data_IF_080312033049
#
_entry.id   IF_080312033049
#
_cell.length_a   1.000
_cell.length_b   1.000
_cell.length_c   1.000
_cell.angle_alpha   90.00
_cell.angle_beta   90.00
_cell.angle_gamma   90.00
#
_symmetry.space_group_name_H-M   'P 1'
#
loop_
_entity.id
_entity.type
_entity.pdbx_description
1 polymer ?
#
# COMPACT_ATOMS: atom_id res chain seq x y z
N UNK A 1 -5.37 3.45 -17.14
CA UNK A 1 -4.42 4.58 -16.89
C UNK A 1 -3.46 4.51 -18.40
N UNK A 2 -2.22 4.99 -18.25
CA UNK A 2 -1.47 5.27 -19.14
C UNK A 2 -0.36 4.93 -18.27
N UNK A 3 0.24 4.44 -18.82
CA UNK A 3 2.09 3.38 -18.98
C UNK A 3 2.64 4.59 -18.26
N UNK A 4 2.85 5.86 -18.13
CA UNK A 4 3.67 6.82 -17.64
C UNK A 4 2.80 7.58 -16.88
N UNK A 5 1.51 7.28 -16.41
CA UNK A 5 0.76 7.91 -15.01
C UNK A 5 1.89 7.70 -13.99
N UNK A 6 2.45 8.89 -13.20
CA UNK A 6 3.63 9.19 -12.18
C UNK A 6 2.56 9.65 -11.03
N UNK A 7 1.19 9.48 -10.76
CA UNK A 7 0.53 10.58 -10.32
C UNK A 7 0.55 9.13 -8.99
N UNK A 8 0.46 10.36 -7.34
CA UNK A 8 0.74 9.66 -5.97
C UNK A 8 -0.86 9.55 -5.27
N UNK A 9 -1.15 8.46 -5.08
CA UNK A 9 -2.13 8.73 -4.02
C UNK A 9 -1.77 8.09 -2.47
N UNK A 10 -1.90 8.72 -1.52
CA UNK A 10 -1.98 7.78 -0.01
C UNK A 10 -3.42 6.84 0.50
N UNK A 11 -2.78 6.34 0.72
CA UNK A 11 -3.76 4.88 1.41
C UNK A 11 -3.75 4.99 2.75
N UNK A 12 -4.58 5.52 3.51
CA UNK A 12 -4.65 5.38 4.99
C UNK A 12 -6.06 4.40 5.74
N UNK A 13 -5.71 4.34 7.34
CA UNK A 13 -7.04 3.37 7.45
C UNK A 13 -6.92 2.06 7.73
N UNK A 14 -5.76 0.95 7.56
CA UNK A 14 -5.09 0.03 7.47
C UNK A 14 -4.11 -0.30 8.31
N UNK A 15 -3.76 -1.14 9.47
CA UNK A 15 -2.77 -0.83 10.27
C UNK A 15 -1.09 -1.84 9.26
N UNK A 16 -1.69 -2.32 8.29
CA UNK A 16 -0.69 -3.11 7.35
C UNK A 16 -1.36 -2.80 6.38
N UNK A 17 -0.30 -2.30 5.07
CA UNK A 17 -0.62 -2.57 3.62
C UNK A 17 0.37 -3.06 2.87
N UNK A 18 -0.24 -3.53 1.77
CA UNK A 18 0.89 -5.06 0.79
C UNK A 18 0.05 -5.07 0.31
N UNK A 19 0.69 -5.06 -1.39
CA UNK A 19 0.50 -5.10 -2.42
C UNK A 19 -0.50 -6.98 -2.61
N UNK A 20 -1.45 -6.96 -3.23
CA UNK A 20 -1.92 -8.69 -3.47
C UNK A 20 -0.86 -9.42 -3.86
N UNK A 21 -0.74 -10.40 -3.36
CA UNK A 21 0.39 -11.44 -3.89
C UNK A 21 1.94 -11.02 -3.52
N UNK A 22 1.94 -9.76 -3.42
CA UNK A 22 3.12 -9.72 -2.73
C UNK A 22 3.77 -9.70 -1.68
N UNK A 23 5.60 -9.83 -1.12
CA UNK A 23 5.93 -10.46 -0.17
C UNK A 23 6.20 -9.62 0.95
N UNK A 24 5.86 -7.86 0.49
CA UNK A 24 6.60 -6.39 1.51
C UNK A 24 4.91 -6.04 1.80
N UNK A 25 5.64 -5.95 3.20
CA UNK A 25 3.99 -5.24 4.32
C UNK A 25 5.03 -4.26 4.72
N UNK A 26 3.77 -3.10 4.74
CA UNK A 26 4.32 -1.83 5.39
C UNK A 26 3.60 -1.64 6.27
N UNK A 27 4.29 -1.92 7.65
CA UNK A 27 3.71 -2.03 8.78
C UNK A 27 3.13 -0.57 9.81
N UNK A 28 2.11 0.08 9.72
CA UNK A 28 1.87 1.53 9.78
C UNK A 28 1.62 1.55 11.67
N UNK A 29 1.48 0.30 12.19
CA UNK A 29 1.48 0.60 13.81
C UNK A 29 2.99 0.57 14.10
N UNK A 30 3.52 -0.82 13.69
CA UNK A 30 4.81 -0.75 14.14
C UNK A 30 5.80 0.36 13.25
N UNK A 31 5.71 1.12 12.17
CA UNK A 31 6.29 2.16 11.44
C UNK A 31 7.37 0.66 11.00
N UNK A 32 7.24 -0.40 10.23
CA UNK A 32 8.17 -0.84 10.01
C UNK A 32 7.85 -1.86 8.84
N UNK A 33 8.70 -1.91 7.70
CA UNK A 33 8.73 -2.65 5.97
C UNK A 33 9.10 -4.08 6.34
N UNK A 34 8.84 -4.93 6.17
CA UNK A 34 9.00 -6.61 6.27
C UNK A 34 8.84 -6.85 4.94
N UNK A 35 9.65 -7.78 4.61
CA UNK A 35 9.82 -8.80 3.39
C UNK A 35 9.65 -10.65 4.33
N UNK A 36 8.76 -10.85 3.62
CA UNK A 36 8.56 -12.15 3.74
C UNK A 36 9.17 -12.96 2.43
N UNK A 37 10.02 -14.42 3.27
CA UNK A 37 10.72 -14.93 1.91
C UNK A 37 10.08 -16.34 2.15
N UNK A 38 9.49 -16.91 3.23
CA UNK A 38 8.35 -17.96 3.01
C UNK A 38 8.05 -18.47 4.86
N UNK A 39 7.97 -19.59 4.66
CA UNK A 39 7.65 -20.52 5.81
C UNK A 39 9.18 -20.70 6.53
N UNK A 40 10.45 -20.84 5.66
CA UNK A 40 11.84 -21.47 6.45
C UNK A 40 12.85 -20.93 6.26
N UNK A 41 12.43 -19.45 6.28
CA UNK A 41 13.31 -17.85 6.31
C UNK A 41 12.71 -16.88 7.10
N UNK A 42 13.95 -16.36 7.73
CA UNK A 42 13.76 -14.99 8.42
C UNK A 42 13.16 -13.90 8.00
N UNK A 43 11.91 -13.28 8.31
CA UNK A 43 11.54 -11.85 7.59
C UNK A 43 12.56 -11.24 7.80
N UNK A 44 12.45 -10.14 6.58
CA UNK A 44 13.94 -9.37 6.73
C UNK A 44 12.95 -7.68 6.88
N UNK A 45 13.91 -7.40 8.04
CA UNK A 45 13.16 -5.82 7.81
C UNK A 45 13.63 -4.70 6.95
N UNK A 46 13.31 -3.93 6.18
CA UNK A 46 13.70 -3.53 4.70
C UNK A 46 13.76 -2.00 5.53
N UNK A 47 14.92 -0.97 4.94
CA UNK A 47 14.39 0.34 4.90
C UNK A 47 12.92 0.91 4.26
N UNK A 48 13.02 2.23 4.27
CA UNK A 48 11.52 3.08 3.69
C UNK A 48 12.56 3.79 2.95
N UNK A 49 12.78 3.29 1.82
CA UNK A 49 13.20 3.70 0.25
C UNK A 49 12.94 2.84 -1.23
N UNK A 50 11.92 2.34 -0.78
CA UNK A 50 10.85 1.50 -1.96
C UNK A 50 10.96 2.67 -3.19
N UNK A 51 10.86 1.60 -4.48
CA UNK A 51 10.93 2.79 -5.47
C UNK A 51 9.57 3.23 -5.35
N UNK A 52 8.47 2.57 -5.00
CA UNK A 52 7.40 3.22 -5.74
C UNK A 52 6.00 2.95 -4.70
N UNK A 53 6.69 2.68 -3.54
CA UNK A 53 5.48 2.70 -2.48
C UNK A 53 6.46 3.02 -0.87
N UNK A 54 6.25 4.22 -0.69
CA UNK A 54 6.81 4.39 1.26
C UNK A 54 5.93 4.44 2.41
N UNK A 55 6.61 4.16 3.55
CA UNK A 55 5.24 4.17 4.44
C UNK A 55 5.41 5.32 5.19
N UNK A 56 4.28 5.97 5.27
CA UNK A 56 4.25 7.23 6.31
C UNK A 56 3.52 7.34 7.80
N UNK A 57 3.39 7.92 8.37
CA UNK A 57 3.14 7.62 10.02
C UNK A 57 1.66 7.06 9.88
N UNK A 58 0.85 7.60 8.90
CA UNK A 58 -0.87 7.14 9.01
C UNK A 58 -1.20 6.41 7.83
N UNK A 59 -0.03 5.90 7.21
CA UNK A 59 -0.95 5.01 6.33
C UNK A 59 0.85 4.09 4.64
N UNK A 60 0.52 4.98 3.57
CA UNK A 60 2.15 4.57 2.44
C UNK A 60 0.83 5.08 1.42
N UNK A 61 2.39 5.88 1.19
CA UNK A 61 1.85 6.69 -0.68
C UNK A 61 2.91 5.79 -1.53
N UNK A 62 1.83 5.77 -2.68
CA UNK A 62 1.94 4.85 -4.07
C UNK A 62 2.18 5.56 -4.92
N UNK A 63 3.49 5.20 -5.67
CA UNK A 63 3.38 5.89 -6.87
C UNK A 63 2.56 4.93 -8.00
N UNK A 64 1.94 5.40 -9.02
CA UNK A 64 1.59 4.46 -10.32
C UNK A 64 2.43 4.48 -11.63
N UNK A 65 3.38 2.77 -11.08
CA UNK A 65 3.93 2.51 -12.36
C UNK A 65 3.53 1.39 -12.94
N UNK A 66 1.79 1.11 -12.75
CA UNK A 66 1.35 0.20 -13.42
C UNK A 66 0.18 -0.61 -12.90
N UNK A 67 -0.52 -1.42 -13.05
CA UNK A 67 -1.97 -1.48 -12.20
C UNK A 67 -1.10 -2.15 -10.85
N UNK A 68 -1.48 -1.73 -9.88
CA UNK A 68 -1.41 -2.14 -8.50
C UNK A 68 -2.68 -2.35 -7.19
N UNK A 69 -2.58 -3.22 -6.45
CA UNK A 69 -4.14 -3.69 -6.05
C UNK A 69 -3.54 -4.09 -4.96
N UNK A 70 -4.66 -3.37 -3.92
CA UNK A 70 -4.41 -3.50 -2.61
C UNK A 70 -5.19 -4.19 -1.86
N UNK A 71 -4.97 -5.32 -0.93
CA UNK A 71 -5.93 -6.05 -0.39
C UNK A 71 -6.43 -5.41 1.24
N UNK A 72 -7.38 -5.00 1.46
CA UNK A 72 -7.32 -4.22 2.30
C UNK A 72 -8.61 -4.77 3.37
N UNK A 73 -8.45 -6.05 4.48
CA UNK A 73 -9.09 -6.42 4.97
C UNK A 73 -9.07 -6.29 6.54
N UNK A 74 -10.30 -5.97 7.44
CA UNK A 74 -9.67 -5.62 8.53
C UNK A 74 -11.47 -6.99 9.04
N UNK A 75 -11.01 -7.31 10.89
CA UNK A 75 -12.25 -7.53 11.04
C UNK A 75 -13.23 -7.32 12.12
N UNK A 76 -13.10 -5.91 11.75
CA UNK A 76 -13.82 -4.45 12.81
C UNK A 76 -14.22 -3.63 11.93
N UNK A 77 -15.13 -2.72 12.12
CA UNK A 77 -15.55 -1.73 10.91
C UNK A 77 -14.54 -0.75 10.81
N UNK A 78 -14.00 -0.32 9.54
CA UNK A 78 -12.99 0.29 8.94
C UNK A 78 -13.51 1.27 7.76
N UNK A 79 -13.04 2.18 7.85
CA UNK A 79 -12.84 3.38 6.64
C UNK A 79 -11.15 3.29 6.17
N UNK A 80 -11.67 3.39 4.66
CA UNK A 80 -10.15 3.19 4.16
C UNK A 80 -10.08 4.70 3.32
N UNK A 81 -9.08 5.34 3.46
CA UNK A 81 -8.82 6.78 2.74
C UNK A 81 -8.25 7.04 1.45
N UNK A 82 -8.57 7.29 0.60
CA UNK A 82 -7.58 7.82 -0.82
C UNK A 82 -7.48 8.96 -0.76
N UNK A 83 -6.23 9.27 -0.90
CA UNK A 83 -6.04 10.42 -0.86
C UNK A 83 -5.34 11.12 -2.21
N UNK A 84 -5.07 12.03 -2.90
CA UNK A 84 -4.36 12.41 -4.37
C UNK A 84 -2.92 13.52 -3.44
N UNK A 85 -2.41 13.30 -3.45
CA UNK A 85 -0.95 13.98 -3.18
C UNK A 85 -0.44 14.99 -3.82
N UNK A 86 -0.88 14.64 -5.35
CA UNK A 86 0.04 15.46 -6.08
C UNK A 86 -1.12 16.60 -6.62
N UNK A 87 -0.78 17.40 -6.98
CA UNK A 87 -1.35 19.25 -7.76
C UNK A 87 -2.09 18.48 -9.00
N UNK A 88 -2.20 17.65 -9.43
CA UNK A 88 -2.81 17.36 -10.85
C UNK A 88 -3.74 16.01 -10.18
N UNK A 89 -5.14 16.16 -11.17
CA UNK A 89 -5.84 14.83 -10.56
C UNK A 89 -5.48 13.51 -11.05
N UNK A 90 -5.46 12.57 -9.70
CA UNK A 90 -5.17 11.73 -10.26
C UNK A 90 -6.41 10.69 -10.36
N UNK A 91 -6.76 9.55 -11.05
CA UNK A 91 -7.80 8.27 -11.07
C UNK A 91 -7.21 7.35 -10.82
N UNK A 92 -8.87 6.63 -9.78
CA UNK A 92 -8.33 5.43 -8.89
C UNK A 92 -9.97 4.96 -9.26
N UNK A 93 -9.99 3.32 -8.92
CA UNK A 93 -10.94 2.78 -8.75
C UNK A 93 -10.97 1.81 -7.30
N UNK A 94 -11.87 1.95 -6.49
CA UNK A 94 -11.92 1.20 -5.40
C UNK A 94 -12.96 0.35 -6.20
N UNK A 95 -13.19 -0.94 -5.06
CA UNK A 95 -14.23 -2.21 -5.08
C UNK A 95 -14.20 -2.45 -3.86
N UNK A 96 -15.27 -2.41 -3.55
CA UNK A 96 -16.09 -3.41 -2.67
C UNK A 96 -16.06 -4.64 -2.99
N UNK A 97 -15.78 -5.60 -2.66
CA UNK A 97 -16.27 -7.29 -2.35
C UNK A 97 -17.15 -7.81 -1.16
N UNK A 98 -18.10 -8.07 -1.37
CA UNK A 98 -18.42 -8.68 -0.72
C UNK A 98 -18.23 -10.33 -0.92
N UNK A 99 -18.07 -11.42 0.01
CA UNK A 99 -18.11 -13.11 -0.61
C UNK A 99 -18.99 -14.14 0.14
#
# INVERSE_FOLDING_TARGET
MKKNDSSRIKLTGSGVWSERNGDVYYGVEEQKIIKKHGLDEEDEELPNNQPDIYLEKDGVVVSYQGEKVFDATNNKAYTITITNVDKKPAQFEAQVVDK
#
